data_IF_549776282010
#
_entry.id   IF_549776282010
#
_cell.length_a   1.000
_cell.length_b   1.000
_cell.length_c   1.000
_cell.angle_alpha   90.00
_cell.angle_beta   90.00
_cell.angle_gamma   90.00
#
_symmetry.space_group_name_H-M   'P 1'
#
loop_
_entity.id
_entity.type
_entity.pdbx_description
1 polymer ?
#
# COMPACT_ATOMS: atom_id res chain seq x y z
N UNK A 1 2.84 -15.80 11.70
CA UNK A 1 3.27 -17.06 10.98
C UNK A 1 2.44 -17.48 10.36
N UNK A 2 1.89 -17.52 8.35
CA UNK A 2 1.14 -18.04 7.97
C UNK A 2 1.30 -19.70 7.84
N UNK A 3 0.81 -20.42 9.09
CA UNK A 3 1.74 -21.59 9.33
C UNK A 3 1.04 -22.84 8.21
N UNK A 4 0.38 -22.16 7.44
CA UNK A 4 -0.29 -22.75 6.41
C UNK A 4 -0.50 -22.43 4.81
N UNK A 5 0.43 -21.82 4.32
CA UNK A 5 1.16 -21.51 2.77
C UNK A 5 1.72 -22.21 2.30
N UNK A 6 1.84 -23.00 1.14
CA UNK A 6 2.43 -23.94 0.73
C UNK A 6 3.15 -23.63 -0.39
N UNK A 7 3.04 -21.96 -0.44
CA UNK A 7 3.32 -20.97 -1.37
C UNK A 7 3.22 -21.53 -3.18
N UNK A 8 2.56 -22.40 -3.47
CA UNK A 8 1.76 -22.69 -4.68
C UNK A 8 0.85 -21.42 -5.33
N UNK A 9 0.86 -20.92 -5.89
CA UNK A 9 -0.29 -20.21 -6.43
C UNK A 9 -1.40 -21.13 -7.07
N UNK A 10 -1.31 -22.08 -7.18
CA UNK A 10 -2.39 -23.33 -8.00
C UNK A 10 -3.21 -23.62 -6.70
N UNK A 11 -3.09 -23.72 -5.21
CA UNK A 11 -3.68 -24.12 -4.02
C UNK A 11 -4.74 -23.46 -3.68
N UNK A 12 -5.82 -23.43 -3.14
CA UNK A 12 -6.27 -22.60 -1.98
C UNK A 12 -5.75 -23.61 -0.65
N UNK A 13 -5.38 -22.61 0.01
CA UNK A 13 -4.80 -23.41 1.58
C UNK A 13 -6.00 -22.69 2.06
N UNK A 14 -6.20 -24.00 3.07
CA UNK A 14 -7.57 -23.61 4.30
C UNK A 14 -6.78 -24.26 5.45
N UNK A 15 -7.05 -23.66 6.51
CA UNK A 15 -6.79 -23.95 7.84
C UNK A 15 -7.69 -24.34 8.73
N UNK A 16 -8.13 -25.22 9.04
CA UNK A 16 -9.11 -25.80 9.58
C UNK A 16 -8.81 -26.60 11.18
N UNK A 17 -9.46 -26.21 12.05
CA UNK A 17 -9.04 -27.06 13.38
C UNK A 17 -9.33 -28.72 13.32
N UNK A 18 -9.92 -29.30 13.06
CA UNK A 18 -10.39 -30.81 12.64
C UNK A 18 -9.60 -31.07 11.71
N UNK A 19 -9.08 -30.62 10.44
CA UNK A 19 -8.43 -31.44 9.26
C UNK A 19 -7.00 -30.72 8.94
N UNK A 20 -6.21 -29.47 10.37
CA UNK A 20 -5.52 -29.49 10.05
C UNK A 20 -5.21 -28.50 8.48
N UNK A 21 -3.72 -27.82 7.99
CA UNK A 21 -3.68 -27.37 6.69
C UNK A 21 -4.61 -28.21 5.83
N UNK A 22 -5.05 -27.60 4.42
CA UNK A 22 -5.35 -28.44 3.31
C UNK A 22 -5.49 -27.36 2.14
N UNK A 23 -4.67 -28.15 1.12
CA UNK A 23 -4.00 -27.52 0.07
C UNK A 23 -4.98 -28.01 -1.45
N UNK A 24 -5.98 -27.14 -1.76
CA UNK A 24 -6.93 -27.56 -2.24
C UNK A 24 -6.42 -27.18 -3.99
N UNK A 25 -5.92 -27.89 -4.90
CA UNK A 25 -5.96 -27.53 -6.37
C UNK A 25 -6.73 -26.70 -6.95
N UNK A 26 -6.77 -25.59 -7.36
CA UNK A 26 -7.32 -25.05 -7.93
C UNK A 26 -7.29 -25.48 -9.86
N UNK A 27 -8.78 -25.76 -10.68
CA UNK A 27 -9.00 -26.68 -11.69
C UNK A 27 -8.65 -25.38 -12.55
N UNK A 28 -7.59 -25.87 -13.66
CA UNK A 28 -7.01 -25.09 -14.55
C UNK A 28 -5.99 -24.12 -14.59
N UNK A 29 -5.95 -23.86 -13.22
CA UNK A 29 -4.24 -23.23 -12.79
C UNK A 29 -3.25 -24.05 -13.55
N UNK A 30 -2.16 -23.43 -14.39
CA UNK A 30 -1.14 -23.85 -14.85
C UNK A 30 0.02 -23.07 -14.35
N UNK A 31 1.40 -23.39 -13.98
CA UNK A 31 2.45 -22.70 -13.44
C UNK A 31 3.58 -22.78 -15.11
N UNK A 32 3.50 -21.43 -15.59
CA UNK A 32 4.31 -21.33 -16.48
C UNK A 32 5.89 -21.34 -16.10
N UNK A 33 6.78 -22.07 -16.11
CA UNK A 33 8.43 -21.68 -15.34
C UNK A 33 9.31 -21.20 -16.83
N UNK A 34 9.45 -20.10 -16.76
CA UNK A 34 10.65 -19.52 -17.50
C UNK A 34 11.82 -19.52 -17.37
N UNK A 35 12.54 -20.76 -17.26
CA UNK A 35 14.04 -20.81 -16.53
C UNK A 35 14.96 -20.39 -17.89
N UNK A 36 15.65 -19.21 -17.26
CA UNK A 36 16.36 -18.36 -17.91
C UNK A 36 17.90 -18.84 -17.75
N UNK A 37 18.50 -19.39 -18.80
CA UNK A 37 19.98 -20.54 -17.88
C UNK A 37 21.04 -19.30 -17.35
N UNK A 38 21.68 -19.93 -16.27
CA UNK A 38 22.61 -19.00 -15.75
C UNK A 38 24.35 -19.65 -16.57
N UNK A 39 25.07 -18.02 -16.42
CA UNK A 39 26.70 -18.18 -17.27
C UNK A 39 27.72 -18.60 -16.25
N UNK A 40 28.45 -19.40 -16.73
CA UNK A 40 29.03 -20.08 -15.80
C UNK A 40 30.36 -19.18 -14.93
N UNK A 41 30.52 -19.00 -14.22
CA UNK A 41 32.02 -18.56 -13.62
C UNK A 41 32.07 -18.96 -12.39
N UNK A 42 33.33 -19.68 -11.88
CA UNK A 42 33.75 -20.47 -10.55
C UNK A 42 33.95 -19.12 -9.14
N UNK A 43 34.14 -20.00 -8.01
CA UNK A 43 34.60 -19.27 -7.16
C UNK A 43 34.44 -18.45 -6.09
N UNK A 44 33.49 -18.64 -5.36
CA UNK A 44 34.12 -18.26 -3.52
C UNK A 44 32.54 -18.31 -2.52
N UNK A 45 32.58 -19.03 -1.72
CA UNK A 45 31.22 -19.40 -0.59
C UNK A 45 31.06 -18.31 0.05
N UNK A 46 30.42 -17.37 -0.48
CA UNK A 46 29.65 -16.32 0.28
C UNK A 46 28.05 -16.50 0.06
N UNK A 47 27.35 -16.96 1.15
CA UNK A 47 26.16 -17.21 0.56
C UNK A 47 25.11 -15.87 0.59
N UNK A 48 25.64 -15.02 -0.53
CA UNK A 48 24.14 -14.19 -0.92
C UNK A 48 22.75 -14.39 -0.79
N UNK A 49 22.43 -13.79 0.42
CA UNK A 49 20.88 -14.83 0.20
C UNK A 49 20.40 -13.76 -0.83
N UNK A 50 20.37 -14.27 -1.71
CA UNK A 50 19.46 -13.26 -3.28
C UNK A 50 17.93 -13.10 -2.64
N UNK A 51 17.54 -12.75 -2.59
CA UNK A 51 15.58 -12.04 -2.13
C UNK A 51 15.17 -12.32 -3.52
N UNK A 52 14.51 -12.66 -4.13
CA UNK A 52 14.12 -12.84 -5.53
C UNK A 52 12.97 -12.37 -5.24
N UNK A 53 12.57 -11.32 -5.18
CA UNK A 53 11.24 -11.21 -5.79
C UNK A 53 10.39 -11.08 -6.59
N UNK A 54 9.42 -12.35 -6.56
CA UNK A 54 8.69 -12.60 -7.34
C UNK A 54 7.32 -11.88 -7.77
N UNK A 55 7.61 -10.86 -8.85
CA UNK A 55 6.43 -10.10 -8.89
C UNK A 55 5.74 -11.19 -9.52
N UNK A 56 4.85 -11.56 -9.03
CA UNK A 56 3.18 -12.26 -10.01
C UNK A 56 2.77 -11.57 -10.28
N UNK A 57 3.30 -10.71 -11.55
CA UNK A 57 1.62 -10.09 -11.98
C UNK A 57 0.65 -11.40 -12.45
N UNK A 58 -0.64 -10.79 -11.62
CA UNK A 58 -2.02 -11.58 -12.02
C UNK A 58 -2.31 -10.76 -13.24
N UNK A 59 -2.54 -12.40 -14.47
CA UNK A 59 -3.29 -11.84 -15.29
C UNK A 59 -4.49 -11.70 -15.21
N UNK A 60 -5.25 -10.88 -15.26
CA UNK A 60 -6.87 -10.75 -14.95
C UNK A 60 -7.12 -11.17 -16.18
N UNK A 61 -8.01 -11.94 -16.43
CA UNK A 61 -8.63 -12.74 -17.66
C UNK A 61 -9.79 -11.95 -18.39
N UNK A 62 -9.39 -11.09 -18.89
CA UNK A 62 -9.75 -9.95 -19.90
C UNK A 62 -11.12 -9.27 -19.23
N UNK A 63 -11.34 -9.20 -17.90
CA UNK A 63 -12.59 -8.51 -17.31
C UNK A 63 -12.37 -6.75 -17.85
N UNK A 64 -13.49 -5.95 -17.48
CA UNK A 64 -13.06 -4.74 -17.08
C UNK A 64 -12.79 -4.06 -15.85
N UNK A 65 -11.66 -3.28 -15.67
CA UNK A 65 -11.11 -2.42 -14.67
C UNK A 65 -12.46 -1.81 -14.09
N UNK A 66 -12.12 -1.48 -12.69
CA UNK A 66 -13.46 -0.72 -12.46
C UNK A 66 -14.74 -1.54 -12.14
N UNK A 67 -14.39 -2.91 -12.69
CA UNK A 67 -16.03 -4.11 -12.08
C UNK A 67 -15.74 -4.44 -11.08
N UNK A 68 -15.78 -3.98 -9.82
CA UNK A 68 -15.41 -4.48 -8.71
C UNK A 68 -16.70 -5.54 -7.77
N UNK A 69 -17.69 -5.15 -8.61
CA UNK A 69 -18.98 -5.50 -8.36
C UNK A 69 -19.26 -6.94 -8.89
N UNK A 70 -18.40 -7.22 -10.46
CA UNK A 70 -18.39 -8.21 -11.37
C UNK A 70 -19.72 -8.60 -12.01
N UNK A 71 -20.39 -7.08 -12.30
CA UNK A 71 -21.63 -6.98 -13.08
C UNK A 71 -21.49 -7.10 -14.60
N UNK A 72 -20.09 -6.43 -14.81
CA UNK A 72 -19.96 -6.07 -16.47
C UNK A 72 -20.13 -4.77 -16.74
N UNK A 73 -20.28 -4.29 -15.85
CA UNK A 73 -20.43 -2.79 -16.00
C UNK A 73 -19.57 -1.71 -14.92
N UNK A 74 -19.61 -0.53 -15.52
CA UNK A 74 -18.37 0.15 -14.42
C UNK A 74 -19.42 1.45 -13.98
N UNK A 75 -19.66 1.31 -12.31
CA UNK A 75 -20.63 2.45 -12.09
C UNK A 75 -20.55 2.22 -10.38
N UNK A 76 -20.91 3.33 -9.92
CA UNK A 76 -20.96 3.52 -8.37
C UNK A 76 -21.41 2.28 -7.61
N UNK A 77 -21.94 1.35 -7.67
CA UNK A 77 -21.77 0.02 -7.08
C UNK A 77 -20.71 -0.55 -6.97
N UNK A 78 -19.65 -0.60 -8.14
CA UNK A 78 -18.43 -0.68 -7.83
C UNK A 78 -17.42 -0.24 -7.32
N UNK A 79 -17.74 1.01 -6.82
CA UNK A 79 -16.84 1.96 -5.83
C UNK A 79 -17.60 1.31 -4.78
N UNK A 80 -18.81 1.30 -4.52
CA UNK A 80 -19.39 1.01 -2.84
C UNK A 80 -18.34 -0.26 -2.60
N UNK A 81 -18.33 -1.47 -3.60
CA UNK A 81 -18.06 -2.72 -2.99
C UNK A 81 -16.44 -3.00 -2.98
N UNK A 82 -15.74 -1.60 -3.60
CA UNK A 82 -14.77 -1.33 -3.39
C UNK A 82 -14.12 -0.61 -1.80
N UNK A 83 -15.27 0.29 -1.51
CA UNK A 83 -15.13 0.72 -0.32
C UNK A 83 -14.80 -0.19 1.33
N UNK A 84 -15.79 -1.14 0.48
CA UNK A 84 -16.23 -2.50 1.19
C UNK A 84 -15.20 -3.05 1.59
N UNK A 85 -14.28 -3.57 0.65
CA UNK A 85 -12.85 -4.24 0.43
C UNK A 85 -12.04 -3.28 1.35
N UNK A 86 -11.81 -1.80 1.03
CA UNK A 86 -10.77 -1.08 1.29
C UNK A 86 -10.56 -0.97 2.76
N UNK A 87 -12.16 -0.98 3.03
CA UNK A 87 -12.69 -0.74 4.98
C UNK A 87 -12.45 -2.12 5.81
N UNK A 88 -11.98 -3.08 4.98
CA UNK A 88 -12.23 -4.82 5.51
C UNK A 88 -13.29 -5.07 6.15
N UNK A 89 -14.59 -4.79 5.35
CA UNK A 89 -15.77 -5.17 5.55
C UNK A 89 -15.89 -6.30 4.60
N UNK A 90 -15.36 -6.42 4.01
CA UNK A 90 -15.46 -7.28 2.78
C UNK A 90 -13.73 -7.78 2.35
N UNK A 91 -13.89 -9.04 2.59
CA UNK A 91 -12.16 -10.32 2.36
C UNK A 91 -12.30 -10.06 0.39
N UNK A 92 -11.81 -9.59 -0.57
CA UNK A 92 -11.44 -9.56 -2.22
C UNK A 92 -11.25 -11.38 -2.74
N UNK A 93 -12.31 -11.66 -3.53
CA UNK A 93 -11.79 -12.65 -4.23
C UNK A 93 -11.21 -12.26 -5.11
N UNK A 94 -10.39 -13.25 -5.82
CA UNK A 94 -9.41 -13.12 -6.70
C UNK A 94 -9.15 -12.63 -7.72
N UNK A 95 -11.07 -12.63 -8.15
CA UNK A 95 -11.36 -11.89 -9.50
C UNK A 95 -11.07 -10.18 -9.32
N UNK A 96 -12.40 -10.21 -8.16
CA UNK A 96 -12.13 -8.67 -7.16
C UNK A 96 -10.23 -7.77 -6.95
N UNK A 97 -9.20 -8.92 -6.67
CA UNK A 97 -8.11 -8.35 -6.61
C UNK A 97 -7.52 -7.74 -8.05
N UNK A 98 -8.08 -8.34 -9.15
CA UNK A 98 -7.65 -8.17 -10.65
C UNK A 98 -8.42 -6.92 -10.78
N UNK A 99 -9.64 -6.60 -10.49
CA UNK A 99 -10.71 -5.75 -11.27
C UNK A 99 -10.91 -4.52 -10.55
N UNK A 100 -10.06 -4.56 -9.16
CA UNK A 100 -10.50 -3.50 -7.81
C UNK A 100 -9.08 -2.91 -7.86
N UNK A 101 -8.15 -3.06 -8.40
CA UNK A 101 -6.41 -3.06 -8.81
C UNK A 101 -6.27 -2.08 -9.78
N UNK A 102 -7.23 -0.63 -10.10
CA UNK A 102 -7.12 -0.03 -10.80
C UNK A 102 -6.15 0.85 -11.06
N UNK A 103 -5.57 1.32 -10.21
CA UNK A 103 -3.87 1.38 -10.39
C UNK A 103 -2.69 0.56 -10.86
N UNK A 104 -3.40 -0.93 -10.93
CA UNK A 104 -2.36 -1.87 -10.93
C UNK A 104 -1.09 -2.10 -10.37
N UNK A 105 -1.46 -1.67 -8.72
CA UNK A 105 0.02 -1.53 -7.88
C UNK A 105 0.28 -2.99 -7.11
N UNK A 106 -0.96 -3.59 -7.08
CA UNK A 106 -0.93 -4.89 -6.52
C UNK A 106 -1.64 -4.82 -5.04
N UNK A 107 -2.43 -3.54 -4.93
CA UNK A 107 -3.17 -3.25 -3.53
C UNK A 107 -4.39 -2.90 -4.58
N UNK A 108 -5.63 -2.98 -3.41
CA UNK A 108 -6.72 -2.43 -3.58
C UNK A 108 -7.37 -1.23 -2.24
N UNK A 109 -7.12 -0.41 -2.67
CA UNK A 109 -6.72 0.88 -1.81
C UNK A 109 -7.23 2.51 -1.79
N UNK A 110 -8.11 3.33 -1.45
CA UNK A 110 -8.39 4.49 -1.71
C UNK A 110 -7.69 4.97 -3.25
N UNK A 111 -6.79 4.59 -3.30
CA UNK A 111 -6.22 5.22 -4.95
C UNK A 111 -6.77 4.39 -6.21
N UNK A 112 -7.00 3.47 -6.12
CA UNK A 112 -8.29 2.78 -7.02
C UNK A 112 -9.67 3.79 -7.00
N UNK A 113 -10.15 3.26 -5.76
CA UNK A 113 -11.51 4.19 -5.75
C UNK A 113 -11.07 5.75 -6.33
N UNK A 114 -10.03 6.39 -5.66
CA UNK A 114 -9.99 8.24 -6.31
C UNK A 114 -9.96 7.69 -8.21
N UNK A 115 -9.18 6.90 -8.80
CA UNK A 115 -9.47 6.55 -10.27
C UNK A 115 -10.39 6.66 -10.72
N UNK A 116 -11.57 5.44 -10.12
CA UNK A 116 -12.50 5.27 -10.90
C UNK A 116 -13.29 6.60 -10.25
N UNK A 117 -13.60 7.46 -9.45
CA UNK A 117 -14.43 8.48 -9.39
C UNK A 117 -13.50 9.61 -10.40
N UNK A 118 -12.59 9.60 -10.34
CA UNK A 118 -11.84 10.45 -12.19
C UNK A 118 -12.43 9.57 -13.55
N UNK A 119 -12.39 8.68 -13.30
CA UNK A 119 -13.25 7.52 -14.76
C UNK A 119 -14.47 8.13 -14.59
N UNK A 120 -15.58 8.16 -13.92
CA UNK A 120 -16.85 8.12 -13.42
C UNK A 120 -16.89 9.61 -13.77
N UNK A 121 -16.49 10.85 -13.82
CA UNK A 121 -16.71 12.24 -13.82
C UNK A 121 -15.90 12.42 -15.05
N UNK A 122 -15.81 11.57 -16.02
CA UNK A 122 -14.94 11.38 -17.19
C UNK A 122 -13.43 12.76 -17.39
N UNK A 123 -12.95 12.82 -16.10
CA UNK A 123 -11.90 13.30 -16.10
C UNK A 123 -10.72 12.35 -16.72
N UNK A 124 -10.53 11.21 -17.02
CA UNK A 124 -9.85 10.34 -17.07
C UNK A 124 -10.51 9.10 -18.39
N UNK A 125 -10.02 8.55 -19.42
CA UNK A 125 -10.57 7.35 -20.64
C UNK A 125 -11.26 6.56 -19.37
N UNK A 126 -12.32 5.78 -19.99
CA UNK A 126 -12.92 4.73 -19.82
C UNK A 126 -12.93 3.91 -21.06
N UNK A 127 -12.58 2.66 -21.23
CA UNK A 127 -12.18 1.99 -20.23
C UNK A 127 -10.84 2.06 -19.47
N UNK A 128 -10.60 1.86 -18.06
CA UNK A 128 -9.90 2.03 -17.37
C UNK A 128 -8.29 0.94 -18.02
N UNK A 129 -7.37 1.26 -18.54
CA UNK A 129 -5.98 0.38 -19.01
C UNK A 129 -5.11 0.42 -17.88
N UNK A 130 -4.15 -0.36 -17.47
CA UNK A 130 -3.28 -0.35 -16.76
C UNK A 130 -1.68 -0.28 -18.06
N UNK A 131 -1.54 0.72 -18.15
CA UNK A 131 0.37 0.92 -18.46
C UNK A 131 1.10 0.24 -17.52
N UNK A 132 2.06 0.09 -17.51
CA UNK A 132 3.25 -0.34 -16.70
C UNK A 132 3.45 0.83 -15.78
N UNK A 133 3.13 0.94 -14.48
CA UNK A 133 2.93 1.48 -12.93
C UNK A 133 3.24 3.48 -12.66
N UNK A 134 1.81 3.82 -12.95
CA UNK A 134 1.72 4.42 -12.06
C UNK A 134 1.09 3.99 -10.61
N UNK A 135 2.39 3.14 -10.15
CA UNK A 135 1.16 2.67 -8.71
C UNK A 135 1.27 3.63 -7.67
N UNK A 136 0.66 3.64 -6.37
CA UNK A 136 -0.24 4.07 -6.11
C UNK A 136 1.37 3.71 -4.76
N UNK A 137 1.36 4.72 -3.33
CA UNK A 137 2.25 4.22 -2.34
C UNK A 137 1.49 4.45 -1.05
N UNK A 138 1.32 3.38 -0.44
CA UNK A 138 0.87 2.75 0.78
C UNK A 138 2.09 2.41 1.72
N UNK A 139 2.23 3.08 2.30
CA UNK A 139 3.60 2.83 3.66
C UNK A 139 3.63 3.11 4.98
N UNK A 140 4.17 2.37 5.81
CA UNK A 140 3.80 2.67 7.60
C UNK A 140 5.31 3.01 7.57
N UNK A 141 5.48 4.29 8.41
CA UNK A 141 6.40 4.62 9.14
C UNK A 141 6.56 4.23 10.58
N UNK A 142 7.60 3.37 11.16
CA UNK A 142 7.83 4.19 12.77
C UNK A 142 8.50 4.79 12.75
N UNK A 143 8.42 6.08 13.97
CA UNK A 143 9.24 7.16 14.37
C UNK A 143 10.77 7.14 14.20
N UNK A 144 11.67 6.28 14.26
CA UNK A 144 12.77 5.77 14.13
C UNK A 144 13.13 5.47 12.54
N UNK A 145 13.73 5.97 11.67
CA UNK A 145 14.04 5.49 10.28
C UNK A 145 14.35 4.62 9.75
N UNK A 146 13.31 3.62 9.86
CA UNK A 146 13.18 2.61 9.05
C UNK A 146 12.32 2.64 7.78
N UNK A 147 13.26 2.23 6.63
CA UNK A 147 11.97 2.23 5.17
C UNK A 147 11.10 1.90 5.45
N UNK A 148 10.16 2.42 4.89
CA UNK A 148 8.98 1.63 4.73
C UNK A 148 9.15 1.00 3.28
N UNK A 149 8.63 -0.30 3.37
CA UNK A 149 8.41 -1.68 2.63
C UNK A 149 7.29 -0.50 1.35
N UNK A 150 7.35 0.21 0.85
CA UNK A 150 7.37 1.04 -0.40
C UNK A 150 7.24 0.03 -1.32
N UNK A 151 6.65 -0.06 -2.68
CA UNK A 151 6.37 -0.54 -4.07
C UNK A 151 7.98 -0.23 -4.55
N UNK A 152 8.79 -1.49 -5.44
CA UNK A 152 10.03 -1.56 -5.77
C UNK A 152 10.51 -0.30 -6.21
N UNK A 153 9.52 0.64 -7.20
CA UNK A 153 9.98 1.70 -7.56
C UNK A 153 10.08 2.92 -6.48
N UNK A 154 9.81 3.13 -5.18
CA UNK A 154 9.74 4.52 -4.23
C UNK A 154 9.93 4.01 -2.64
N UNK A 155 10.27 5.25 -2.21
CA UNK A 155 10.76 4.67 -0.87
C UNK A 155 10.44 6.30 0.18
N UNK A 156 9.56 5.76 1.41
CA UNK A 156 9.26 6.82 2.46
C UNK A 156 9.94 6.56 3.49
N UNK A 157 10.35 7.91 3.96
CA UNK A 157 11.27 8.10 5.36
C UNK A 157 10.62 9.72 5.67
N UNK A 158 10.99 9.60 7.38
CA UNK A 158 10.34 10.51 8.23
C UNK A 158 11.50 11.51 8.08
N UNK A 159 11.68 12.76 8.00
CA UNK A 159 13.00 13.52 8.46
C UNK A 159 12.45 15.27 9.40
N UNK A 160 12.90 14.98 10.35
CA UNK A 160 12.19 15.83 11.43
C UNK A 160 10.67 15.94 10.98
N UNK A 161 10.20 17.03 10.89
CA UNK A 161 8.56 16.95 10.51
C UNK A 161 8.74 17.02 8.68
N UNK A 162 9.56 16.78 8.50
CA UNK A 162 8.61 16.31 6.82
C UNK A 162 8.82 14.70 6.27
N UNK A 163 7.69 14.53 5.56
CA UNK A 163 7.63 13.25 4.99
C UNK A 163 8.74 13.48 3.61
N UNK A 164 9.84 12.53 3.57
CA UNK A 164 10.23 12.71 2.22
C UNK A 164 10.12 11.34 1.41
N UNK A 165 9.64 11.90 0.08
CA UNK A 165 9.42 10.96 -1.07
C UNK A 165 10.77 10.23 -2.00
N UNK A 166 11.18 9.17 -2.31
CA UNK A 166 11.85 8.94 -3.54
C UNK A 166 11.32 7.75 -4.49
N UNK A 167 10.88 8.44 -5.16
CA UNK A 167 10.14 7.35 -6.53
C UNK A 167 10.68 8.32 -8.21
N UNK A 168 11.07 6.53 -8.65
CA UNK A 168 11.34 6.36 -10.06
C UNK A 168 10.08 6.75 -11.00
N UNK A 169 8.73 6.44 -10.97
CA UNK A 169 8.16 6.74 -11.74
C UNK A 169 6.82 7.77 -10.91
N UNK A 170 5.84 8.43 -11.71
CA UNK A 170 4.64 9.18 -11.19
C UNK A 170 4.34 8.57 -10.38
N UNK A 171 3.62 8.57 -8.93
CA UNK A 171 2.91 8.11 -8.18
C UNK A 171 1.25 9.26 -8.00
N UNK A 172 0.40 8.70 -7.60
CA UNK A 172 -1.29 8.80 -8.01
C UNK A 172 -1.30 9.66 -6.55
N UNK A 173 -0.89 9.14 -4.98
CA UNK A 173 -0.53 10.18 -4.07
C UNK A 173 0.39 9.00 -3.02
N UNK A 174 0.37 9.42 -1.73
CA UNK A 174 0.86 9.06 -0.83
C UNK A 174 -0.14 8.44 0.58
N UNK A 175 -0.60 7.50 1.17
CA UNK A 175 -0.93 7.00 2.20
C UNK A 175 0.17 6.44 3.27
N UNK A 176 0.23 6.88 4.57
CA UNK A 176 1.10 7.14 5.60
C UNK A 176 0.60 6.53 6.97
N UNK A 177 0.87 5.77 7.58
CA UNK A 177 0.59 5.43 8.84
C UNK A 177 1.80 5.85 9.91
N UNK A 178 1.76 6.68 10.57
CA UNK A 178 2.72 7.52 11.92
C UNK A 178 2.71 6.73 12.88
N UNK A 179 3.45 6.04 13.47
CA UNK A 179 3.22 5.58 14.90
C UNK A 179 3.80 5.88 16.16
N UNK A 180 3.54 6.83 16.87
CA UNK A 180 4.06 7.50 18.35
C UNK A 180 5.30 6.74 19.11
N UNK A 181 6.49 6.69 18.80
CA UNK A 181 7.62 6.20 19.50
C UNK A 181 8.31 6.05 20.89
N UNK A 182 7.73 7.57 21.19
CA UNK A 182 8.55 7.92 22.34
C UNK A 182 7.51 8.92 23.53
N UNK A 183 6.27 8.27 23.60
CA UNK A 183 5.20 9.10 24.71
C UNK A 183 3.88 10.02 23.46
N UNK A 184 3.29 10.49 24.07
CA UNK A 184 2.10 10.76 22.85
C UNK A 184 2.50 12.14 22.27
N UNK A 185 2.59 11.81 20.53
CA UNK A 185 2.81 13.16 20.24
C UNK A 185 0.96 13.33 19.44
N UNK A 186 0.61 14.41 19.47
CA UNK A 186 -0.26 14.86 18.72
C UNK A 186 0.11 15.67 17.33
N UNK A 187 -0.73 15.19 16.46
CA UNK A 187 -0.46 15.92 14.72
C UNK A 187 -1.38 17.15 15.03
N UNK A 188 -0.69 18.95 15.07
CA UNK A 188 -1.40 19.44 14.56
C UNK A 188 -2.13 20.18 13.45
N UNK A 189 -1.02 20.06 12.46
CA UNK A 189 -1.47 19.95 11.17
C UNK A 189 -0.51 19.06 10.10
N UNK A 190 -1.00 18.68 8.90
CA UNK A 190 -0.14 18.70 7.83
C UNK A 190 -0.33 19.03 6.60
N UNK A 191 0.76 19.86 6.15
CA UNK A 191 0.58 20.71 4.91
C UNK A 191 1.43 20.13 3.63
N UNK A 192 0.89 20.71 2.06
CA UNK A 192 1.57 20.23 0.83
C UNK A 192 3.12 21.50 0.92
N UNK A 193 3.70 20.57 0.14
CA UNK A 193 4.84 21.21 -0.50
C UNK A 193 5.29 21.67 -1.40
N UNK A 194 6.26 22.46 -1.85
CA UNK A 194 6.19 22.53 -3.58
C UNK A 194 6.25 21.20 -4.06
N UNK A 195 6.89 20.28 -3.97
CA UNK A 195 6.70 18.88 -4.73
C UNK A 195 5.00 18.57 -4.95
N UNK A 196 4.22 18.74 -3.80
CA UNK A 196 2.89 18.79 -3.45
C UNK A 196 1.54 19.80 -3.49
N UNK A 197 2.19 20.84 -4.66
CA UNK A 197 1.57 21.84 -4.35
C UNK A 197 0.37 21.63 -5.07
N UNK A 198 -0.60 22.03 -4.72
CA UNK A 198 -2.16 21.87 -5.17
C UNK A 198 -2.84 20.46 -4.64
N UNK A 199 -2.24 19.61 -4.47
CA UNK A 199 -2.53 18.56 -3.69
C UNK A 199 -2.99 18.66 -2.20
N UNK A 200 -4.34 18.06 -2.03
CA UNK A 200 -4.90 17.85 -0.59
C UNK A 200 -3.86 17.01 0.27
N UNK A 201 -3.52 17.63 1.74
CA UNK A 201 -2.78 17.06 2.47
C UNK A 201 -3.85 16.57 3.71
N UNK A 202 -4.19 15.48 4.26
CA UNK A 202 -5.31 15.22 5.52
C UNK A 202 -4.52 14.11 6.37
N UNK A 203 -4.60 14.26 8.03
CA UNK A 203 -4.52 13.42 8.71
C UNK A 203 -5.90 13.05 9.42
N UNK A 204 -5.79 11.70 10.15
CA UNK A 204 -6.39 10.92 10.85
C UNK A 204 -5.70 10.75 12.06
N UNK A 205 -6.16 11.31 13.54
CA UNK A 205 -5.21 10.43 14.45
C UNK A 205 -6.55 10.48 15.97
N UNK A 206 -7.10 9.49 16.47
CA UNK A 206 -7.83 9.53 17.54
C UNK A 206 -7.63 9.95 18.81
N UNK A 207 -5.89 9.78 18.92
CA UNK A 207 -5.39 9.84 20.53
C UNK A 207 -4.07 10.25 20.22
N UNK A 208 -3.06 11.27 20.57
CA UNK A 208 -1.83 11.26 20.67
C UNK A 208 -0.98 10.22 21.20
N UNK A 209 -1.00 9.59 21.55
CA UNK A 209 -0.73 7.93 21.63
C UNK A 209 -1.20 6.76 20.40
N UNK A 210 -1.86 7.02 19.63
CA UNK A 210 -2.66 6.23 18.30
C UNK A 210 -1.91 6.67 17.43
N UNK A 211 -1.42 5.57 16.28
CA UNK A 211 -0.88 5.80 15.13
C UNK A 211 -2.13 6.62 14.48
N UNK A 212 -1.66 7.43 13.66
CA UNK A 212 -1.95 8.51 12.79
C UNK A 212 -1.56 8.53 11.57
N UNK A 213 -2.76 8.39 10.50
CA UNK A 213 -2.57 7.96 8.80
C UNK A 213 -2.80 9.01 8.01
N UNK A 214 -1.72 9.68 7.69
CA UNK A 214 -1.64 10.98 6.90
C UNK A 214 -1.70 10.61 5.49
N UNK A 215 -2.50 11.25 4.85
CA UNK A 215 -3.08 10.96 2.98
C UNK A 215 -2.44 12.47 2.22
N UNK A 216 -1.88 12.36 1.57
CA UNK A 216 -1.69 13.35 0.51
C UNK A 216 -2.09 12.43 -0.92
N UNK A 217 -3.13 13.61 -1.75
CA UNK A 217 -3.87 13.18 -2.76
C UNK A 217 -3.97 14.42 -3.68
N UNK A 218 -4.32 14.04 -5.17
CA UNK A 218 -4.35 15.03 -6.07
C UNK A 218 -6.10 15.04 -6.09
N UNK A 219 -7.05 16.21 -6.34
CA UNK A 219 -8.07 16.51 -6.42
C UNK A 219 -8.59 16.77 -8.05
N UNK A 220 -7.88 16.41 -8.68
CA UNK A 220 -7.67 17.01 -9.84
C UNK A 220 -6.56 15.93 -10.77
N UNK A 221 -6.91 14.95 -10.57
CA UNK A 221 -6.13 13.94 -11.49
C UNK A 221 -4.26 13.76 -11.49
N UNK A 222 -3.80 14.71 -11.00
CA UNK A 222 -2.23 15.11 -11.36
C UNK A 222 -1.61 13.80 -10.18
N UNK A 223 0.00 13.42 -10.53
CA UNK A 223 0.72 12.42 -10.11
C UNK A 223 1.54 13.35 -9.42
N UNK A 224 2.12 13.08 -8.29
CA UNK A 224 3.61 13.36 -7.63
C UNK A 224 4.58 12.65 -8.53
N UNK A 225 5.11 13.68 -9.35
CA UNK A 225 6.54 13.56 -10.46
C UNK A 225 7.50 12.60 -9.61
N UNK A 226 8.51 11.80 -10.54
CA UNK A 226 9.45 11.44 -10.14
C UNK A 226 10.31 12.13 -9.43
N UNK A 227 11.86 11.42 -8.67
CA UNK A 227 12.80 12.14 -7.49
C UNK A 227 12.75 12.44 -6.51
N UNK A 228 13.35 12.87 -5.83
CA UNK A 228 13.92 12.74 -4.04
C UNK A 228 13.49 14.32 -3.86
N UNK A 229 12.28 14.16 -2.83
CA UNK A 229 12.43 15.53 -1.77
C UNK A 229 10.88 15.40 -1.00
N UNK A 230 10.64 16.44 -0.28
CA UNK A 230 9.60 16.85 0.84
C UNK A 230 8.55 16.42 -0.07
N UNK A 231 7.46 15.63 0.27
CA UNK A 231 5.93 15.58 0.09
C UNK A 231 5.11 16.42 1.01
N UNK A 232 5.19 16.18 2.16
CA UNK A 232 4.49 17.00 3.47
C UNK A 232 5.25 17.00 4.35
N UNK A 233 4.63 18.02 5.09
CA UNK A 233 5.14 18.73 6.64
C UNK A 233 3.77 18.76 7.69
N UNK A 234 4.56 17.56 8.43
CA UNK A 234 3.56 17.51 10.06
C UNK A 234 3.93 17.95 10.78
N UNK A 235 2.95 18.85 11.52
CA UNK A 235 3.56 19.89 12.69
C UNK A 235 2.48 19.36 13.79
N UNK A 236 3.91 18.71 14.62
CA UNK A 236 4.02 18.08 15.72
C UNK A 236 3.41 19.15 17.07
N UNK A 237 3.23 18.13 18.39
CA UNK A 237 3.13 18.90 19.73
C UNK A 237 3.55 17.31 20.69
N UNK A 238 4.52 17.29 21.50
CA UNK A 238 4.90 16.65 22.04
C UNK A 238 3.89 16.77 23.70
N UNK A 239 3.17 15.86 24.07
CA UNK A 239 2.81 15.57 25.38
C UNK A 239 4.21 15.27 26.92
N UNK A 240 3.65 15.94 27.76
CA UNK A 240 4.36 15.66 28.88
C UNK A 240 3.88 14.31 28.81
N UNK A 241 5.18 13.34 29.07
CA UNK A 241 4.97 12.02 29.15
C UNK A 241 4.80 12.31 31.23
N UNK A 242 3.58 11.82 31.47
CA UNK A 242 3.39 11.40 32.36
C UNK A 242 4.40 10.80 33.67
N UNK A 243 5.18 11.27 34.04
CA UNK A 243 5.94 11.03 35.13
C UNK A 243 4.97 10.81 36.66
N UNK A 244 4.75 9.12 36.50
CA UNK A 244 4.55 8.92 37.71
C UNK A 244 5.32 8.90 38.41
N UNK A 245 5.49 10.01 39.64
CA UNK A 245 6.51 10.84 39.93
C UNK A 245 6.39 9.64 41.87
N UNK A 246 7.05 8.33 42.02
CA UNK A 246 7.43 7.83 42.92
C UNK A 246 7.88 8.59 43.81
N UNK A 247 7.71 9.46 44.34
CA UNK A 247 8.20 9.79 45.58
C UNK A 247 7.50 9.29 46.62
N UNK A 248 8.52 8.18 46.90
CA UNK A 248 8.42 7.58 48.12
C UNK A 248 10.04 7.13 49.14
N UNK A 249 10.52 8.56 49.69
CA UNK A 249 11.09 8.42 50.90
C UNK A 249 12.67 7.91 50.44
N UNK A 250 13.73 8.22 50.73
CA UNK A 250 14.51 8.05 51.37
C UNK A 250 14.76 9.05 52.97
N UNK A 251 14.70 8.54 54.01
CA UNK A 251 14.78 8.92 54.83
C UNK A 251 14.88 8.12 56.40
#
# INVERSE_FOLDING_TARGET
MPFCDDFDACTVDACSVPVGCTHTRIPGCTTTTTTTPPRTTTTTTHSTTTTTTTTTTIRCGGGLLGDCNVDGRFDLFDILTEIDIVLARTTPTPAQQCLCDDTCDGRIDIFDILREIDGFLGRIPTPFTCPAAAGSISAQTVADGSAAMAPAAAGVKRRGNAIVLENREAVHGLELTLSPARGPVEILRVQPTRRTRGFTTVFHQTLPTAPATVLVLSPGSASIQPGHGPVAVVRTRHGAATDDGESRKRG
#
